data_IF_908123838812
#
_entry.id   IF_908123838812
#
_cell.length_a   1.000
_cell.length_b   1.000
_cell.length_c   1.000
_cell.angle_alpha   90.00
_cell.angle_beta   90.00
_cell.angle_gamma   90.00
#
_symmetry.space_group_name_H-M   'P 1'
#
loop_
_entity.id
_entity.type
_entity.pdbx_description
1 polymer ?
#
# COMPACT_ATOMS: atom_id res chain seq x y z
N UNK A 1 1.12 44.14 -36.87
CA UNK A 1 1.81 43.97 -34.61
C UNK A 1 0.54 43.48 -34.47
N UNK A 2 1.11 41.90 -34.47
CA UNK A 2 0.28 40.98 -32.94
C UNK A 2 0.53 39.86 -33.66
N UNK A 3 1.89 39.34 -32.92
CA UNK A 3 2.08 37.84 -32.72
C UNK A 3 1.69 37.29 -30.93
N UNK A 4 0.86 36.62 -31.31
CA UNK A 4 0.39 35.33 -30.37
C UNK A 4 1.38 34.34 -30.85
N UNK A 5 2.39 33.79 -29.32
CA UNK A 5 1.95 32.95 -28.93
C UNK A 5 3.09 31.94 -27.98
N UNK A 6 2.73 32.03 -26.93
CA UNK A 6 3.30 30.33 -25.92
C UNK A 6 4.36 30.84 -25.40
N UNK A 7 4.52 30.80 -23.71
CA UNK A 7 5.78 30.17 -22.52
C UNK A 7 6.00 29.06 -22.45
N UNK A 8 7.51 28.94 -23.15
CA UNK A 8 8.29 27.30 -22.99
C UNK A 8 8.14 26.96 -21.69
N UNK A 9 7.16 25.89 -20.60
CA UNK A 9 7.98 24.65 -20.43
C UNK A 9 8.81 24.88 -18.75
N UNK A 10 7.96 25.31 -17.72
CA UNK A 10 8.44 24.88 -16.56
C UNK A 10 9.24 23.05 -16.71
N UNK A 11 10.45 23.20 -16.77
CA UNK A 11 11.21 22.27 -16.63
C UNK A 11 11.19 21.51 -15.50
N UNK A 12 10.62 20.41 -15.42
CA UNK A 12 10.55 19.22 -14.31
C UNK A 12 11.61 19.17 -13.42
N UNK A 13 12.30 20.02 -12.52
CA UNK A 13 13.27 19.92 -11.26
C UNK A 13 13.49 17.97 -11.47
N UNK A 14 14.55 18.06 -11.86
CA UNK A 14 15.72 16.65 -12.02
C UNK A 14 15.66 16.22 -10.69
N UNK A 15 15.56 15.27 -9.43
CA UNK A 15 15.87 15.05 -8.39
C UNK A 15 17.59 14.74 -8.57
N UNK A 16 17.62 15.88 -7.87
CA UNK A 16 18.99 16.16 -6.82
C UNK A 16 19.99 14.72 -6.37
N UNK A 17 20.68 14.18 -6.41
CA UNK A 17 21.31 13.27 -6.28
C UNK A 17 21.68 13.97 -4.85
N UNK A 18 20.94 13.23 -3.32
CA UNK A 18 21.72 13.47 -2.23
C UNK A 18 22.51 12.39 -1.76
N UNK A 19 23.82 13.00 -1.29
CA UNK A 19 25.02 11.84 -1.13
C UNK A 19 24.85 11.07 -0.41
N UNK A 20 24.86 9.90 -0.91
CA UNK A 20 24.12 8.81 -0.05
C UNK A 20 25.10 8.78 1.66
N UNK A 21 24.90 8.29 2.77
CA UNK A 21 25.30 8.37 3.37
C UNK A 21 26.06 7.15 3.75
N UNK A 22 27.75 6.92 3.70
CA UNK A 22 28.14 6.04 3.71
C UNK A 22 27.43 4.70 4.69
N UNK A 23 27.69 3.37 3.96
CA UNK A 23 26.81 2.19 4.19
C UNK A 23 27.57 2.02 5.89
N UNK A 24 26.45 1.57 6.54
CA UNK A 24 26.49 1.22 8.19
C UNK A 24 26.04 -0.55 8.21
N UNK A 25 26.91 -0.81 7.84
CA UNK A 25 26.72 -2.66 8.14
C UNK A 25 26.05 -3.31 9.36
N UNK A 26 27.21 -2.63 10.58
CA UNK A 26 26.70 -3.07 12.11
C UNK A 26 25.51 -2.53 11.85
N UNK A 27 25.16 -1.10 12.03
CA UNK A 27 22.96 -0.89 12.19
C UNK A 27 21.98 -2.08 11.80
N UNK A 28 22.98 -3.13 10.63
CA UNK A 28 21.44 -3.68 9.84
C UNK A 28 20.28 -3.14 9.31
N UNK A 29 19.41 -3.41 9.93
CA UNK A 29 18.22 -2.58 9.39
C UNK A 29 17.43 -1.63 9.82
N UNK A 30 18.34 -1.22 11.22
CA UNK A 30 18.04 0.13 11.65
C UNK A 30 18.91 1.76 11.24
N UNK A 31 19.34 1.79 10.33
CA UNK A 31 19.76 3.09 9.50
C UNK A 31 19.74 3.32 8.01
N UNK A 32 19.26 4.33 7.63
CA UNK A 32 18.61 4.42 6.06
C UNK A 32 19.54 4.63 5.18
N UNK A 33 20.91 4.68 5.55
CA UNK A 33 22.51 4.71 5.09
C UNK A 33 22.25 2.94 4.33
N UNK A 34 21.71 2.50 5.02
CA UNK A 34 21.78 0.31 4.58
C UNK A 34 20.45 0.63 3.56
N UNK A 35 19.78 1.92 2.85
CA UNK A 35 18.78 1.32 2.57
C UNK A 35 18.98 2.30 0.87
N UNK A 36 18.91 1.88 -0.14
CA UNK A 36 18.84 2.37 -1.65
C UNK A 36 16.96 2.42 -1.92
N UNK A 37 16.52 3.71 -1.35
CA UNK A 37 14.96 4.45 -1.82
C UNK A 37 14.92 4.14 -3.05
N UNK A 38 14.12 3.60 -3.96
CA UNK A 38 13.81 3.58 -5.00
C UNK A 38 12.05 4.46 -5.75
N UNK A 39 11.30 4.15 -5.23
CA UNK A 39 10.27 4.43 -5.42
C UNK A 39 8.95 4.96 -4.43
N UNK A 40 8.04 5.68 -4.59
CA UNK A 40 7.36 6.35 -3.77
C UNK A 40 6.17 5.39 -4.14
N UNK A 41 5.61 4.53 -3.16
CA UNK A 41 4.50 3.35 -3.56
C UNK A 41 3.38 3.74 -2.86
N UNK A 42 3.39 4.61 -1.74
CA UNK A 42 2.03 4.86 -0.96
C UNK A 42 2.51 6.23 -0.29
N UNK A 43 1.13 6.90 0.29
CA UNK A 43 0.94 8.46 0.65
C UNK A 43 -0.30 7.83 1.81
N UNK A 44 -0.29 7.80 3.06
CA UNK A 44 -0.72 8.21 4.48
C UNK A 44 -1.18 9.69 4.70
N UNK A 45 -1.76 9.68 6.05
CA UNK A 45 -2.02 11.27 5.98
C UNK A 45 -0.86 11.86 6.87
N UNK A 46 0.10 10.62 7.72
CA UNK A 46 1.14 11.40 8.09
C UNK A 46 2.20 10.41 7.79
N UNK A 47 2.23 9.64 6.79
CA UNK A 47 2.99 9.03 6.34
C UNK A 47 3.22 8.99 4.83
N UNK A 48 4.48 8.57 4.54
CA UNK A 48 5.06 8.10 2.91
C UNK A 48 5.72 6.82 2.76
N UNK A 49 5.15 6.01 2.04
CA UNK A 49 5.64 4.59 1.73
C UNK A 49 6.47 4.74 0.60
N UNK A 50 7.55 3.97 0.89
CA UNK A 50 8.70 3.52 -0.54
C UNK A 50 9.05 2.92 -0.64
N UNK A 51 9.01 2.05 -1.99
CA UNK A 51 10.12 0.96 -2.14
C UNK A 51 11.27 1.11 -2.32
N UNK A 52 12.21 0.48 -1.60
CA UNK A 52 13.51 0.24 -1.03
C UNK A 52 14.43 -0.87 -1.44
N UNK A 53 15.69 -0.64 -1.51
CA UNK A 53 16.66 -2.63 -1.86
C UNK A 53 17.17 -2.05 0.14
N UNK A 54 17.08 -3.13 0.70
CA UNK A 54 18.46 -3.13 1.42
C UNK A 54 19.59 -3.97 0.85
N UNK A 55 20.50 -2.60 1.10
CA UNK A 55 22.26 -2.75 0.40
C UNK A 55 22.64 -3.87 0.66
N UNK A 56 22.36 -4.39 1.54
CA UNK A 56 23.30 -5.67 2.67
C UNK A 56 22.59 -6.85 1.95
N UNK A 57 21.76 -7.56 1.69
CA UNK A 57 21.75 -8.51 0.96
C UNK A 57 20.50 -8.75 0.09
N UNK A 58 20.30 -7.25 -0.32
CA UNK A 58 19.48 -6.93 -1.56
C UNK A 58 18.08 -6.72 -1.74
N UNK A 59 17.84 -7.37 -1.06
CA UNK A 59 15.89 -7.82 -0.65
C UNK A 59 15.45 -6.35 -0.78
N UNK A 60 14.02 -6.37 -1.11
CA UNK A 60 13.38 -5.33 -1.64
C UNK A 60 12.19 -5.42 -0.36
N UNK A 61 12.34 -3.85 -0.08
CA UNK A 61 11.12 -4.06 1.41
C UNK A 61 10.21 -2.62 1.26
N UNK A 62 9.68 -2.58 1.97
CA UNK A 62 8.64 -1.39 2.32
C UNK A 62 9.17 -0.50 3.22
N UNK A 63 9.64 1.09 2.79
CA UNK A 63 9.87 1.55 3.79
C UNK A 63 8.99 2.81 4.23
N UNK A 64 8.29 2.39 5.47
CA UNK A 64 7.27 3.70 5.60
C UNK A 64 8.10 4.68 6.77
N UNK A 65 8.06 6.26 6.18
CA UNK A 65 8.39 7.15 6.50
C UNK A 65 7.26 7.71 6.87
N UNK A 66 7.20 8.14 8.80
CA UNK A 66 6.34 8.99 9.44
C UNK A 66 7.10 10.27 10.09
N UNK A 67 6.09 10.67 9.86
CA UNK A 67 6.52 12.06 10.59
C UNK A 67 5.88 12.55 12.29
N UNK A 68 6.08 11.64 12.93
CA UNK A 68 6.49 11.65 14.29
C UNK A 68 6.46 13.03 15.25
N UNK A 69 7.27 13.79 14.89
CA UNK A 69 7.62 15.30 15.65
C UNK A 69 6.74 16.30 15.20
N UNK A 70 6.47 16.56 13.56
CA UNK A 70 5.91 18.04 12.77
C UNK A 70 4.59 18.01 13.26
N UNK A 71 4.14 16.33 12.59
CA UNK A 71 2.45 16.44 12.30
C UNK A 71 1.38 15.54 13.14
N UNK A 72 2.19 15.09 13.86
CA UNK A 72 1.33 14.29 15.44
C UNK A 72 1.46 15.03 16.53
N UNK A 73 0.36 15.30 17.21
CA UNK A 73 -0.25 15.12 18.94
C UNK A 73 0.56 14.13 19.39
N UNK A 74 0.35 14.52 20.97
CA UNK A 74 1.30 13.44 22.04
C UNK A 74 0.71 12.42 22.04
N UNK A 75 -1.26 12.12 21.88
CA UNK A 75 -1.97 11.01 22.20
C UNK A 75 -1.42 10.20 20.59
N UNK A 76 -1.55 10.69 19.73
CA UNK A 76 -1.17 10.32 17.97
C UNK A 76 0.08 9.65 18.55
N UNK A 77 1.22 10.35 18.56
CA UNK A 77 2.21 9.65 19.18
C UNK A 77 2.41 8.57 19.68
N UNK A 78 1.81 8.40 21.01
CA UNK A 78 1.99 7.49 21.66
C UNK A 78 0.72 6.16 21.23
N UNK A 79 0.17 6.61 20.62
CA UNK A 79 -0.99 5.28 19.86
C UNK A 79 0.15 5.03 19.03
N UNK A 80 1.00 5.38 17.75
CA UNK A 80 1.81 5.23 16.80
C UNK A 80 2.66 4.27 17.60
N UNK A 81 3.01 4.62 18.98
CA UNK A 81 4.63 3.29 19.24
C UNK A 81 3.65 2.44 19.68
N UNK A 82 2.43 2.27 19.88
CA UNK A 82 2.05 0.78 20.76
C UNK A 82 1.80 0.01 19.30
N UNK A 83 0.88 0.33 18.43
CA UNK A 83 1.05 0.02 17.15
C UNK A 83 2.40 -0.82 16.65
N UNK A 84 3.04 0.19 16.98
CA UNK A 84 5.18 -0.55 16.54
C UNK A 84 4.93 -1.89 17.71
N UNK A 85 5.07 -1.60 18.67
CA UNK A 85 5.44 -2.67 19.73
C UNK A 85 4.21 -4.09 19.69
N UNK A 86 3.12 -3.34 19.14
CA UNK A 86 2.44 -4.71 18.51
C UNK A 86 2.75 -5.15 17.51
N UNK A 87 3.27 -4.43 16.32
CA UNK A 87 3.33 -5.01 14.99
C UNK A 87 5.13 -5.62 15.00
N UNK A 88 6.06 -5.40 16.05
CA UNK A 88 6.93 -6.32 16.40
C UNK A 88 6.94 -7.56 16.69
N UNK A 89 5.86 -8.07 17.62
CA UNK A 89 5.49 -9.08 18.30
C UNK A 89 4.78 -10.22 17.44
N UNK A 90 4.62 -9.58 15.78
CA UNK A 90 3.52 -10.42 14.53
C UNK A 90 5.08 -11.32 14.03
N UNK A 91 4.39 -12.56 13.79
CA UNK A 91 5.24 -13.33 13.11
C UNK A 91 4.46 -14.70 12.74
N UNK A 92 3.71 -14.42 11.48
CA UNK A 92 3.18 -15.18 10.69
C UNK A 92 2.97 -15.17 9.52
N UNK A 93 2.83 -16.69 8.37
CA UNK A 93 3.20 -16.43 6.90
C UNK A 93 2.26 -15.39 6.36
N UNK A 94 0.92 -15.38 7.22
CA UNK A 94 0.00 -14.14 6.77
C UNK A 94 -0.24 -12.60 6.90
N UNK A 95 0.95 -12.25 7.62
CA UNK A 95 1.30 -11.19 8.04
C UNK A 95 2.17 -10.54 7.51
N UNK A 96 2.00 -9.27 7.02
CA UNK A 96 3.83 -8.75 6.52
C UNK A 96 4.65 -8.76 7.68
N UNK A 97 5.85 -8.61 7.50
CA UNK A 97 6.80 -8.84 8.29
C UNK A 97 7.49 -7.92 8.60
N UNK A 98 7.45 -7.51 9.88
CA UNK A 98 8.25 -6.67 10.84
C UNK A 98 9.81 -6.81 10.52
N UNK A 99 10.67 -5.69 9.90
CA UNK A 99 11.97 -6.12 10.12
C UNK A 99 12.81 -5.01 10.79
N UNK A 100 11.98 -3.70 11.17
CA UNK A 100 12.83 -2.96 12.12
C UNK A 100 11.98 -1.74 12.28
N UNK A 101 12.27 -1.12 13.74
CA UNK A 101 11.78 0.73 13.40
C UNK A 101 13.23 1.55 13.76
N UNK A 102 13.16 2.87 13.71
CA UNK A 102 14.41 3.52 13.95
C UNK A 102 13.70 5.05 13.85
N UNK A 103 14.55 5.72 14.65
CA UNK A 103 14.58 7.41 13.91
C UNK A 103 15.32 7.79 13.78
N UNK A 104 15.66 8.07 12.42
CA UNK A 104 16.36 8.72 11.48
C UNK A 104 16.13 10.12 10.93
N UNK A 105 16.87 11.56 10.62
CA UNK A 105 15.96 12.58 10.17
C UNK A 105 15.20 12.92 10.47
N UNK A 106 14.86 13.02 11.80
CA UNK A 106 13.21 13.54 12.28
C UNK A 106 12.21 12.47 11.71
N UNK A 107 12.38 12.05 11.07
CA UNK A 107 11.00 10.96 10.71
C UNK A 107 11.69 9.26 11.93
N UNK A 108 10.04 8.80 12.10
CA UNK A 108 10.51 7.22 12.44
C UNK A 108 9.92 6.21 10.92
N UNK A 109 11.27 5.90 11.04
CA UNK A 109 11.12 4.46 10.00
C UNK A 109 10.69 3.70 10.38
N UNK A 110 9.89 2.66 9.48
CA UNK A 110 9.66 1.59 9.94
C UNK A 110 9.96 0.90 8.42
N UNK A 111 10.21 -0.18 8.80
CA UNK A 111 11.00 -1.18 7.60
C UNK A 111 10.04 -2.36 7.28
N UNK A 112 9.20 -3.03 6.65
CA UNK A 112 8.52 -3.90 6.35
C UNK A 112 9.10 -4.73 5.26
N UNK A 113 8.22 -6.13 5.02
CA UNK A 113 8.31 -6.63 4.02
C UNK A 113 7.48 -5.90 2.82
N UNK A 114 8.09 -6.29 1.52
CA UNK A 114 7.35 -5.61 0.33
C UNK A 114 6.88 -6.69 -0.28
N UNK A 115 5.08 -6.11 0.09
CA UNK A 115 3.71 -6.99 -1.01
C UNK A 115 3.86 -6.19 -2.12
N UNK A 116 4.26 -6.84 -3.02
CA UNK A 116 4.76 -6.43 -4.83
C UNK A 116 3.20 -6.45 -4.86
N UNK A 117 2.51 -7.54 -4.85
CA UNK A 117 1.12 -7.79 -5.50
C UNK A 117 -0.09 -6.49 -5.37
N UNK A 118 0.52 -5.36 -4.87
CA UNK A 118 -0.46 -4.43 -4.04
C UNK A 118 -1.37 -4.58 -3.29
N UNK A 119 -2.43 -3.80 -3.47
CA UNK A 119 -3.52 -4.14 -2.06
C UNK A 119 -4.90 -4.72 -2.87
N UNK A 120 -5.38 -4.95 -1.52
CA UNK A 120 -6.55 -5.72 -2.27
C UNK A 120 -8.23 -4.78 -3.13
N UNK A 121 -7.72 -3.11 -1.89
CA UNK A 121 -8.53 -2.25 -2.60
C UNK A 121 -8.35 -2.33 -4.27
N UNK A 122 -7.31 -2.05 -4.20
CA UNK A 122 -6.38 -1.44 -5.81
C UNK A 122 -6.87 -3.22 -6.94
N UNK A 123 -6.66 -4.16 -6.48
CA UNK A 123 -7.39 -5.48 -7.37
C UNK A 123 -9.04 -5.45 -7.12
N UNK A 124 -9.89 -4.97 -6.54
CA UNK A 124 -10.95 -5.00 -6.53
C UNK A 124 -11.46 -3.63 -7.43
N UNK A 125 -10.58 -2.30 -7.22
CA UNK A 125 -10.67 -1.09 -8.61
C UNK A 125 -10.52 -1.33 -9.58
N UNK A 126 -9.52 -2.30 -9.88
CA UNK A 126 -8.86 -2.75 -11.20
C UNK A 126 -9.67 -3.55 -11.88
N UNK A 127 -10.43 -4.57 -10.71
CA UNK A 127 -11.63 -5.41 -11.38
C UNK A 127 -12.71 -4.63 -11.78
N UNK A 128 -13.37 -3.84 -11.11
CA UNK A 128 -15.01 -2.76 -10.88
C UNK A 128 -14.91 -1.85 -12.30
N UNK A 129 -13.27 -1.52 -12.99
CA UNK A 129 -13.61 -0.39 -13.86
C UNK A 129 -13.35 0.42 -13.99
N UNK A 130 -14.08 0.87 -12.26
CA UNK A 130 -15.12 2.04 -11.94
C UNK A 130 -14.07 2.09 -10.19
N UNK A 131 -14.07 3.53 -10.07
CA UNK A 131 -13.68 3.82 -8.69
C UNK A 131 -15.00 3.34 -7.87
N UNK A 132 -15.20 2.68 -7.11
CA UNK A 132 -15.88 2.34 -5.84
C UNK A 132 -16.98 3.91 -5.17
N UNK A 133 -15.91 4.95 -5.65
CA UNK A 133 -16.35 6.32 -4.97
C UNK A 133 -16.53 7.35 -6.44
N UNK A 134 -16.56 6.70 -7.73
CA UNK A 134 -17.05 7.75 -8.44
C UNK A 134 -18.87 7.59 -9.42
N UNK A 135 -18.97 8.97 -9.17
CA UNK A 135 -20.43 9.85 -10.19
C UNK A 135 -20.62 11.26 -9.82
N UNK A 136 -20.80 11.28 -10.91
CA UNK A 136 -21.14 12.98 -10.76
C UNK A 136 -22.03 13.88 -10.28
N UNK A 137 -22.83 13.18 -8.97
CA UNK A 137 -23.62 13.07 -7.82
C UNK A 137 -23.72 13.30 -6.94
N UNK A 138 -22.56 12.86 -6.22
CA UNK A 138 -22.44 12.09 -5.48
C UNK A 138 -22.21 12.63 -3.60
N UNK A 139 -22.90 12.77 -2.91
CA UNK A 139 -22.83 13.53 -1.57
C UNK A 139 -22.51 12.38 -0.68
N UNK A 140 -21.67 12.58 0.92
CA UNK A 140 -21.58 11.93 1.53
C UNK A 140 -22.83 11.25 2.22
N UNK A 141 -23.87 11.06 2.23
CA UNK A 141 -25.35 10.51 2.60
C UNK A 141 -25.62 9.30 1.17
N UNK A 142 -25.34 9.74 0.10
CA UNK A 142 -24.73 8.64 -1.03
C UNK A 142 -24.43 7.76 -0.86
N UNK A 143 -22.96 7.71 -0.18
CA UNK A 143 -21.86 7.01 -0.04
C UNK A 143 -22.40 6.12 1.26
N UNK A 144 -22.93 6.58 2.35
CA UNK A 144 -23.12 5.39 3.35
C UNK A 144 -24.19 4.88 3.61
N UNK A 145 -25.33 5.25 2.44
CA UNK A 145 -26.20 4.80 1.93
C UNK A 145 -25.71 3.41 1.03
N UNK A 146 -24.94 3.66 -0.37
CA UNK A 146 -24.08 2.71 -0.85
C UNK A 146 -23.27 1.32 0.13
N UNK A 147 -22.44 2.09 1.14
CA UNK A 147 -21.59 0.89 2.04
C UNK A 147 -22.91 0.25 2.85
N UNK A 148 -23.73 0.82 3.33
CA UNK A 148 -24.95 -0.20 4.49
C UNK A 148 -25.74 -0.79 3.42
N UNK A 149 -25.91 -0.63 2.15
CA UNK A 149 -26.44 -1.44 1.20
C UNK A 149 -25.78 -2.72 0.83
N UNK A 150 -24.37 -2.63 0.99
CA UNK A 150 -23.64 -3.13 -0.18
C UNK A 150 -23.49 -3.50 -1.41
N UNK A 151 -23.87 -1.90 -1.93
CA UNK A 151 -24.35 -1.96 -3.45
C UNK A 151 -23.17 -1.33 -4.17
N UNK A 152 -22.75 -2.50 -4.90
CA UNK A 152 -21.23 -2.88 -5.78
C UNK A 152 -21.67 -3.32 -7.08
N UNK A 153 -21.03 -2.73 -8.06
CA UNK A 153 -21.59 -3.23 -9.21
C UNK A 153 -20.46 -4.58 -9.20
N UNK A 154 -21.15 -5.16 -9.91
CA UNK A 154 -20.47 -6.90 -10.03
C UNK A 154 -19.64 -6.92 -11.05
N UNK A 155 -18.15 -7.07 -10.79
CA UNK A 155 -16.97 -7.51 -11.87
C UNK A 155 -17.54 -7.67 -13.30
N UNK A 156 -16.88 -6.84 -13.91
CA UNK A 156 -17.30 -7.12 -15.83
C UNK A 156 -16.79 -8.56 -15.96
N UNK A 157 -17.99 -9.61 -16.13
CA UNK A 157 -17.67 -11.15 -16.85
C UNK A 157 -17.07 -11.10 -17.85
N UNK A 158 -16.51 -10.12 -18.45
CA UNK A 158 -15.77 -10.10 -19.94
C UNK A 158 -14.28 -9.98 -19.81
N UNK A 159 -14.35 -9.43 -18.63
CA UNK A 159 -12.84 -9.53 -17.95
C UNK A 159 -12.21 -10.38 -17.25
N UNK A 160 -13.18 -10.82 -16.23
CA UNK A 160 -12.40 -11.57 -15.16
C UNK A 160 -13.53 -13.00 -15.16
N UNK A 161 -12.54 -13.78 -14.83
CA UNK A 161 -13.56 -15.39 -14.49
C UNK A 161 -14.49 -15.52 -13.70
N UNK A 162 -15.55 -16.41 -13.32
CA UNK A 162 -16.49 -16.62 -12.84
C UNK A 162 -15.93 -16.61 -11.43
N UNK A 163 -14.96 -17.50 -10.98
CA UNK A 163 -14.06 -17.87 -9.62
C UNK A 163 -13.75 -16.63 -9.03
N UNK A 164 -12.90 -15.90 -10.02
CA UNK A 164 -12.34 -14.46 -9.51
C UNK A 164 -13.76 -13.58 -9.15
N UNK A 165 -14.62 -13.92 -9.80
CA UNK A 165 -15.97 -12.97 -9.37
C UNK A 165 -16.90 -13.19 -8.07
N UNK A 166 -16.66 -14.70 -7.53
CA UNK A 166 -17.64 -15.11 -6.73
C UNK A 166 -16.03 -14.72 -5.62
N UNK A 167 -15.31 -15.45 -5.54
CA UNK A 167 -14.33 -14.65 -4.35
C UNK A 167 -14.65 -13.27 -3.74
N UNK A 168 -14.45 -12.30 -5.07
CA UNK A 168 -14.50 -11.19 -4.54
C UNK A 168 -15.42 -10.50 -4.01
N UNK A 169 -17.02 -11.12 -4.04
CA UNK A 169 -18.31 -11.20 -3.94
C UNK A 169 -18.44 -11.42 -2.14
N UNK A 170 -17.92 -12.59 -2.60
CA UNK A 170 -17.49 -13.43 -0.94
C UNK A 170 -16.52 -12.46 -0.15
N UNK A 171 -15.19 -11.98 -0.38
CA UNK A 171 -14.91 -11.10 0.30
C UNK A 171 -15.44 -9.77 0.70
N UNK A 172 -16.32 -9.15 0.12
CA UNK A 172 -16.95 -7.68 0.58
C UNK A 172 -18.34 -7.67 1.06
N UNK A 173 -18.69 -9.04 1.57
CA UNK A 173 -20.01 -9.93 2.05
C UNK A 173 -20.16 -8.72 3.44
N UNK A 174 -21.24 -8.23 3.70
CA UNK A 174 -21.26 -7.11 5.03
C UNK A 174 -21.27 -8.20 5.89
N UNK A 175 -21.83 -9.41 5.95
CA UNK A 175 -21.81 -10.12 7.32
C UNK A 175 -20.35 -10.62 7.21
N UNK A 176 -19.81 -10.13 8.42
CA UNK A 176 -18.13 -10.96 8.96
C UNK A 176 -18.27 -12.23 8.92
N UNK A 177 -19.46 -12.93 8.97
CA UNK A 177 -19.40 -14.39 9.33
C UNK A 177 -18.93 -15.32 7.57
N UNK A 178 -20.00 -14.53 7.17
CA UNK A 178 -19.92 -15.29 5.54
C UNK A 178 -18.35 -14.61 5.00
N UNK A 179 -17.61 -13.88 5.05
CA UNK A 179 -16.46 -13.50 4.63
C UNK A 179 -15.78 -14.85 4.80
N UNK A 180 -14.71 -15.34 3.55
CA UNK A 180 -13.88 -16.41 3.62
C UNK A 180 -12.65 -15.89 4.80
N UNK A 181 -12.49 -17.02 5.15
CA UNK A 181 -11.29 -16.92 6.18
C UNK A 181 -9.88 -17.22 4.79
N UNK A 182 -8.26 -16.23 5.14
CA UNK A 182 -7.04 -16.21 4.31
C UNK A 182 -7.17 -16.90 3.61
N UNK A 183 -6.92 -18.27 4.76
CA UNK A 183 -6.80 -19.71 4.12
C UNK A 183 -7.59 -19.93 2.68
N UNK A 184 -9.08 -20.16 2.89
CA UNK A 184 -9.95 -20.25 1.83
C UNK A 184 -9.51 -19.19 0.31
N UNK A 185 -9.33 -18.13 1.14
CA UNK A 185 -9.24 -16.89 -0.25
C UNK A 185 -7.74 -17.61 -0.80
N UNK A 186 -6.45 -17.90 0.00
CA UNK A 186 -5.43 -18.58 -0.72
C UNK A 186 -5.70 -19.72 -1.40
N UNK A 187 -6.08 -21.05 -0.88
CA UNK A 187 -6.44 -21.96 -1.73
C UNK A 187 -7.18 -21.68 -3.40
N UNK A 188 -8.16 -20.85 -3.16
CA UNK A 188 -8.83 -20.41 -4.28
C UNK A 188 -8.11 -19.79 -5.44
N UNK A 189 -7.24 -18.72 -4.92
CA UNK A 189 -6.01 -18.08 -5.86
C UNK A 189 -4.90 -19.37 -6.28
N UNK A 190 -4.47 -20.10 -5.58
CA UNK A 190 -3.91 -20.87 -5.97
C UNK A 190 -4.36 -22.05 -6.95
N UNK A 191 -5.70 -22.06 -6.69
CA UNK A 191 -6.15 -23.40 -8.16
C UNK A 191 -6.31 -22.43 -9.17
N UNK A 192 -6.67 -20.95 -9.16
CA UNK A 192 -6.89 -20.06 -10.08
C UNK A 192 -5.36 -20.18 -10.82
N UNK A 193 -4.63 -19.64 -10.29
CA UNK A 193 -3.31 -19.89 -10.76
C UNK A 193 -2.69 -21.15 -11.50
N UNK A 194 -2.70 -22.16 -10.88
CA UNK A 194 -2.74 -23.85 -11.70
C UNK A 194 -3.36 -23.72 -12.74
N UNK A 195 -4.52 -23.40 -13.19
CA UNK A 195 -5.78 -23.23 -14.08
C UNK A 195 -5.10 -23.21 -15.17
N UNK A 196 -4.29 -21.08 -15.00
CA UNK A 196 -3.41 -20.83 -15.61
C UNK A 196 -2.30 -21.05 -15.77
N UNK A 197 -1.50 -21.91 -15.62
CA UNK A 197 0.15 -22.24 -15.73
C UNK A 197 -0.36 -23.76 -16.80
N UNK A 198 -1.17 -24.25 -16.45
CA UNK A 198 -1.56 -25.49 -17.32
C UNK A 198 -2.38 -25.02 -18.54
N UNK A 199 -2.68 -24.07 -19.05
CA UNK A 199 -3.12 -24.03 -20.84
C UNK A 199 -1.99 -23.26 -21.54
#
# INVERSE_FOLDING_TARGET
MDMDTQPQGQQAAVPVFQPQKPLQPDMGHNSLANFQIEKKIGRGQFSEVYRARYLLDNTSVALKKVQIFDLMDAKARQDCIKEIDLLKQLNHPNVIKYHASFIEDNELNIVLELADAGDLSRMIKMAALQSPFYGDKMNLYSLCKKIEQCDYPPLPSDHYSEELRNLVDMCINPDPEKRPDITYVYDIAKHMQNVTQGS
#
